data_IF_438212047919
#
_entry.id   IF_438212047919
#
_cell.length_a   1.000
_cell.length_b   1.000
_cell.length_c   1.000
_cell.angle_alpha   90.00
_cell.angle_beta   90.00
_cell.angle_gamma   90.00
#
_symmetry.space_group_name_H-M   'P 1'
#
loop_
_entity.id
_entity.type
_entity.pdbx_description
1 polymer ?
#
# COMPACT_ATOMS: atom_id res chain seq x y z
N UNK A 1 -1.07 13.23 -35.36
CA UNK A 1 0.81 12.98 -34.68
C UNK A 1 1.06 13.93 -33.06
N UNK A 2 0.59 15.10 -32.79
CA UNK A 2 1.14 16.31 -32.22
C UNK A 2 0.77 15.71 -30.52
N UNK A 3 -0.48 15.11 -30.38
CA UNK A 3 -0.42 14.58 -29.03
C UNK A 3 0.41 13.22 -28.80
N UNK A 4 1.01 12.26 -29.39
CA UNK A 4 1.72 11.33 -29.23
C UNK A 4 2.98 11.94 -29.10
N UNK A 5 3.94 12.80 -29.45
CA UNK A 5 4.74 13.18 -29.32
C UNK A 5 5.07 14.32 -28.14
N UNK A 6 3.51 15.00 -27.47
CA UNK A 6 3.31 15.27 -26.21
C UNK A 6 3.69 14.64 -25.12
N UNK A 7 2.77 13.39 -25.68
CA UNK A 7 3.28 11.88 -24.78
C UNK A 7 4.77 11.48 -24.73
N UNK A 8 5.38 11.34 -25.54
CA UNK A 8 7.12 11.16 -25.72
C UNK A 8 7.59 11.99 -25.34
N UNK A 9 7.52 13.44 -25.21
CA UNK A 9 7.90 14.63 -24.71
C UNK A 9 8.10 14.30 -23.51
N UNK A 10 6.64 14.15 -22.84
CA UNK A 10 6.40 14.05 -21.62
C UNK A 10 7.45 13.07 -20.90
N UNK A 11 7.17 11.75 -21.39
CA UNK A 11 7.94 10.62 -20.81
C UNK A 11 9.36 10.61 -20.96
N UNK A 12 9.90 11.70 -21.60
CA UNK A 12 10.96 11.65 -22.36
C UNK A 12 11.92 12.79 -20.90
N UNK A 13 11.33 13.79 -20.67
CA UNK A 13 11.40 14.51 -19.56
C UNK A 13 11.75 14.14 -17.96
N UNK A 14 10.51 13.30 -18.10
CA UNK A 14 10.19 12.34 -16.69
C UNK A 14 11.42 11.34 -17.02
N UNK A 15 11.74 10.69 -18.14
CA UNK A 15 13.39 9.61 -17.96
C UNK A 15 14.20 10.64 -17.96
N UNK A 16 14.60 11.32 -17.81
CA UNK A 16 15.85 12.20 -17.95
C UNK A 16 16.07 12.76 -16.58
N UNK A 17 14.55 13.40 -16.01
CA UNK A 17 14.65 13.81 -14.43
C UNK A 17 15.20 12.41 -13.35
N UNK A 18 15.21 11.51 -13.92
CA UNK A 18 15.32 9.71 -13.17
C UNK A 18 16.20 10.23 -13.04
N UNK A 19 17.50 10.67 -13.55
CA UNK A 19 19.06 10.21 -13.36
C UNK A 19 19.60 11.11 -12.40
N UNK A 20 19.10 11.93 -11.81
CA UNK A 20 19.55 12.98 -10.47
C UNK A 20 18.89 12.38 -8.70
N UNK A 21 17.58 11.88 -9.24
CA UNK A 21 16.73 11.61 -8.15
C UNK A 21 16.83 10.19 -7.49
N UNK A 22 17.57 9.87 -5.88
CA UNK A 22 17.82 8.53 -5.13
C UNK A 22 15.97 8.21 -5.18
N UNK A 23 15.21 8.11 -6.14
CA UNK A 23 13.64 7.99 -5.99
C UNK A 23 13.87 6.41 -4.85
N UNK A 24 13.36 6.66 -3.56
CA UNK A 24 12.82 5.63 -3.04
C UNK A 24 11.70 5.56 -2.67
N UNK A 25 11.37 4.39 -1.48
CA UNK A 25 10.10 4.39 -0.56
C UNK A 25 10.53 4.05 0.96
N UNK A 26 9.23 4.17 1.96
CA UNK A 26 9.54 4.44 2.82
C UNK A 26 9.38 2.71 3.79
N UNK A 27 9.16 2.21 2.65
CA UNK A 27 9.45 0.50 3.09
C UNK A 27 10.98 -0.26 2.73
N UNK A 28 11.27 -1.17 3.26
CA UNK A 28 12.39 -1.75 2.76
C UNK A 28 11.62 -3.14 2.85
N UNK A 29 12.47 -4.24 1.81
CA UNK A 29 12.02 -5.22 1.43
C UNK A 29 12.28 -6.33 3.07
N UNK A 30 10.81 -7.09 3.36
CA UNK A 30 10.62 -7.86 4.67
C UNK A 30 10.45 -6.89 5.53
N UNK A 31 9.78 -5.86 5.10
CA UNK A 31 9.20 -4.91 6.14
C UNK A 31 7.85 -6.06 6.18
N UNK A 32 6.94 -5.76 7.53
CA UNK A 32 5.72 -6.23 8.16
C UNK A 32 4.89 -4.88 8.63
N UNK A 33 3.50 -4.77 7.91
CA UNK A 33 2.57 -3.62 8.28
C UNK A 33 1.74 -3.97 8.58
N UNK A 34 1.29 -3.86 9.75
CA UNK A 34 -0.30 -3.62 10.42
C UNK A 34 -0.69 -2.98 10.00
N UNK A 35 -2.67 -2.89 10.02
CA UNK A 35 -3.17 -1.64 9.43
C UNK A 35 -4.25 -2.24 10.59
N UNK A 36 -5.13 -1.24 10.80
CA UNK A 36 -6.82 -0.68 10.90
C UNK A 36 -7.39 0.28 10.59
N UNK A 37 -8.21 -0.25 9.35
CA UNK A 37 -8.72 0.68 8.58
C UNK A 37 -10.38 0.89 9.79
N UNK A 38 -10.67 1.86 9.04
CA UNK A 38 -12.47 2.02 9.28
C UNK A 38 -13.07 2.79 8.39
N UNK A 39 -14.20 2.82 7.98
CA UNK A 39 -14.70 3.52 6.43
C UNK A 39 -16.33 3.31 6.53
N UNK A 40 -16.89 4.01 5.37
CA UNK A 40 -18.00 3.82 4.85
C UNK A 40 -18.21 3.18 3.56
N UNK A 41 -19.18 2.55 3.29
CA UNK A 41 -19.27 1.06 2.24
C UNK A 41 -20.61 1.00 1.77
N UNK A 42 -21.05 0.73 0.50
CA UNK A 42 -22.29 0.68 -0.27
C UNK A 42 -22.36 -0.77 -0.74
N UNK A 43 -23.19 -1.39 -0.61
CA UNK A 43 -23.77 -2.51 -1.22
C UNK A 43 -24.57 -2.61 -1.84
N UNK A 44 -25.83 -1.41 -1.22
CA UNK A 44 -27.20 -1.47 -1.03
C UNK A 44 -28.06 -0.42 -0.19
N UNK A 45 -27.21 -0.71 0.76
CA UNK A 45 -27.10 -0.16 2.23
C UNK A 45 -25.83 0.62 2.56
N UNK A 46 -25.91 1.69 3.25
CA UNK A 46 -24.39 2.24 3.81
C UNK A 46 -24.18 1.29 4.92
N UNK A 47 -23.13 0.96 5.36
CA UNK A 47 -22.43 0.37 6.10
C UNK A 47 -21.47 1.03 6.83
N UNK A 48 -20.84 1.17 7.85
CA UNK A 48 -19.43 1.02 8.63
C UNK A 48 -18.78 -0.01 8.93
N UNK A 49 -17.49 -0.59 8.52
CA UNK A 49 -16.64 -1.22 7.83
C UNK A 49 -15.39 -1.24 8.80
N UNK A 50 -14.44 -2.37 9.03
CA UNK A 50 -13.15 -2.71 9.82
C UNK A 50 -12.66 -3.18 9.10
N UNK A 51 -11.13 -2.65 8.76
CA UNK A 51 -10.20 -3.54 8.28
C UNK A 51 -8.84 -4.14 9.30
N UNK A 52 -8.88 -4.51 9.85
CA UNK A 52 -7.33 -5.23 10.03
C UNK A 52 -7.17 -5.94 9.23
N UNK A 53 -5.58 -5.50 9.12
CA UNK A 53 -4.61 -6.16 8.05
C UNK A 53 -3.44 -6.17 8.64
N UNK A 54 -2.92 -7.45 7.80
CA UNK A 54 -1.00 -7.23 8.12
C UNK A 54 -0.61 -7.62 6.43
N UNK A 55 0.36 -7.23 6.00
CA UNK A 55 1.13 -7.34 4.94
C UNK A 55 2.60 -7.40 5.12
N UNK A 56 3.26 -7.64 4.46
CA UNK A 56 4.61 -8.29 4.10
C UNK A 56 5.28 -7.53 2.80
N UNK A 57 6.02 -6.75 3.09
CA UNK A 57 6.77 -6.50 1.45
C UNK A 57 7.52 -7.44 1.16
N UNK A 58 7.61 -7.68 0.11
CA UNK A 58 8.12 -8.95 -0.37
C UNK A 58 9.39 -8.88 -1.17
N UNK A 59 9.30 -7.88 -2.30
CA UNK A 59 10.24 -7.47 -3.43
C UNK A 59 10.21 -6.07 -3.52
N UNK A 60 11.29 -5.36 -3.62
CA UNK A 60 11.48 -3.77 -4.20
C UNK A 60 12.29 -4.68 -4.73
N UNK A 61 11.89 -4.22 -6.35
CA UNK A 61 12.44 -3.99 -7.18
C UNK A 61 13.48 -2.88 -7.51
N UNK A 62 15.16 -3.20 -8.16
CA UNK A 62 15.61 -1.58 -8.13
C UNK A 62 16.38 -1.53 -9.58
N UNK A 63 16.23 -0.60 -10.13
CA UNK A 63 16.61 0.04 -11.09
C UNK A 63 17.79 0.47 -11.47
N UNK A 64 19.14 0.40 -11.28
CA UNK A 64 19.97 1.24 -11.35
C UNK A 64 19.77 1.15 -9.49
N UNK A 65 20.14 2.80 -9.12
CA UNK A 65 19.52 3.68 -7.64
C UNK A 65 18.50 3.67 -7.22
N UNK A 66 17.47 3.23 -8.42
CA UNK A 66 15.90 4.10 -7.94
C UNK A 66 15.29 2.27 -7.48
N UNK A 67 14.42 2.96 -6.52
CA UNK A 67 13.28 1.63 -6.19
C UNK A 67 11.92 2.71 -5.86
N UNK A 68 11.46 2.52 -7.04
CA UNK A 68 9.96 3.39 -6.84
C UNK A 68 8.90 2.68 -6.58
N UNK A 69 9.01 0.96 -6.60
CA UNK A 69 7.96 0.44 -6.44
C UNK A 69 8.30 -0.80 -5.69
N UNK A 70 7.35 -1.08 -4.50
CA UNK A 70 7.25 -2.24 -3.34
C UNK A 70 6.20 -3.09 -4.08
N UNK A 71 6.79 -4.27 -3.75
CA UNK A 71 5.53 -5.41 -3.95
C UNK A 71 5.82 -6.26 -2.84
N UNK A 72 4.04 -6.52 -2.13
CA UNK A 72 3.56 -7.44 -0.89
C UNK A 72 2.64 -8.41 -1.24
N UNK A 73 2.24 -8.66 0.16
CA UNK A 73 1.18 -9.93 0.17
C UNK A 73 0.33 -9.43 1.00
N UNK A 74 -0.92 -9.05 1.41
CA UNK A 74 -1.88 -8.83 2.34
C UNK A 74 -2.66 -9.51 2.78
N UNK A 75 -3.00 -9.88 3.78
CA UNK A 75 -3.50 -10.64 4.30
C UNK A 75 -4.99 -9.40 5.19
N UNK A 76 -6.29 -9.93 4.69
CA UNK A 76 -7.06 -8.54 5.26
C UNK A 76 -8.39 -9.16 5.98
N UNK A 77 -9.09 -8.36 6.69
CA UNK A 77 -10.26 -9.18 7.15
C UNK A 77 -11.51 -8.24 7.08
N UNK A 78 -12.50 -7.99 6.35
CA UNK A 78 -13.67 -7.10 6.72
C UNK A 78 -14.48 -7.71 7.80
N UNK A 79 -15.02 -6.58 9.02
CA UNK A 79 -16.06 -6.57 9.40
C UNK A 79 -16.92 -5.42 9.32
N UNK A 80 -18.23 -5.79 8.67
CA UNK A 80 -19.28 -4.57 8.71
C UNK A 80 -20.12 -4.55 9.28
N UNK A 81 -20.91 -4.04 9.52
CA UNK A 81 -22.65 -3.42 10.44
C UNK A 81 -23.02 -2.51 9.43
N UNK A 82 -23.84 -2.64 8.67
CA UNK A 82 -25.07 -2.09 8.00
C UNK A 82 -26.86 -2.73 9.26
N UNK A 83 -27.62 -1.88 9.27
CA UNK A 83 -29.08 -2.13 9.68
C UNK A 83 -29.86 -2.51 8.31
N UNK A 84 -30.28 -3.55 8.28
CA UNK A 84 -30.38 -4.56 9.51
C UNK A 84 -28.94 -5.92 9.00
N UNK A 85 -27.97 -5.16 8.15
CA UNK A 85 -26.96 -6.44 7.70
C UNK A 85 -25.94 -6.66 8.85
N UNK A 86 -24.95 -7.71 9.10
CA UNK A 86 -23.73 -8.05 9.28
C UNK A 86 -22.89 -8.70 8.69
N UNK A 87 -21.56 -8.24 8.38
CA UNK A 87 -20.87 -8.90 7.15
C UNK A 87 -19.56 -9.05 7.71
N UNK A 88 -19.13 -10.19 7.32
CA UNK A 88 -17.33 -10.53 7.97
C UNK A 88 -17.16 -11.73 6.72
N UNK A 89 -15.99 -10.88 6.49
CA UNK A 89 -15.32 -11.84 5.35
C UNK A 89 -13.60 -11.50 5.47
N UNK A 90 -12.78 -12.64 4.69
CA UNK A 90 -11.45 -12.42 4.70
C UNK A 90 -10.49 -12.45 3.50
N UNK A 91 -9.38 -12.14 2.94
CA UNK A 91 -8.90 -12.29 1.81
C UNK A 91 -7.30 -11.94 1.83
N UNK A 92 -7.04 -12.73 0.86
CA UNK A 92 -5.51 -12.16 0.58
C UNK A 92 -5.42 -11.35 -1.19
N UNK A 93 -4.15 -10.46 -1.03
CA UNK A 93 -4.26 -9.39 -2.05
C UNK A 93 -2.37 -9.24 -1.98
N UNK A 94 -2.36 -9.63 -3.58
CA UNK A 94 -1.06 -8.60 -4.16
C UNK A 94 -1.17 -7.23 -3.56
N UNK A 95 0.02 -6.15 -3.37
CA UNK A 95 0.27 -4.94 -3.03
C UNK A 95 0.61 -4.34 -4.00
N UNK A 96 1.19 -3.08 -4.33
CA UNK A 96 1.96 -2.35 -5.40
C UNK A 96 1.79 -0.93 -4.29
N UNK A 97 3.05 -0.44 -3.75
CA UNK A 97 3.37 1.01 -3.39
C UNK A 97 3.87 1.32 -4.27
N UNK A 98 4.41 2.89 -4.16
CA UNK A 98 4.51 3.77 -4.77
C UNK A 98 5.01 5.24 -4.00
N UNK A 99 6.22 5.04 -3.12
CA UNK A 99 6.48 5.95 -2.47
C UNK A 99 7.28 6.99 -3.52
N UNK A 100 7.31 8.22 -2.47
CA UNK A 100 7.76 9.55 -3.09
C UNK A 100 8.82 10.12 -2.24
N UNK A 101 9.68 8.93 -1.63
CA UNK A 101 10.71 9.46 -1.10
C UNK A 101 12.07 9.48 -1.97
N UNK A 102 12.31 10.83 -1.33
CA UNK A 102 13.74 11.39 -2.20
C UNK A 102 13.98 11.56 -3.80
N UNK A 103 12.46 11.70 -4.46
CA UNK A 103 12.14 12.23 -5.57
C UNK A 103 12.21 13.85 -5.78
N UNK A 104 12.37 14.13 -4.85
CA UNK A 104 12.67 15.70 -5.24
C UNK A 104 13.26 16.18 -3.87
N UNK A 105 14.79 17.53 -4.32
CA UNK A 105 15.38 18.09 -3.69
C UNK A 105 14.50 19.32 -2.96
N UNK A 106 15.34 19.72 -1.65
CA UNK A 106 14.87 20.96 -0.66
C UNK A 106 13.32 20.99 -0.25
N UNK A 107 12.90 22.12 0.17
CA UNK A 107 11.55 22.31 0.83
C UNK A 107 10.71 20.95 0.12
N UNK A 108 10.10 20.97 -0.80
CA UNK A 108 8.96 19.91 -1.87
C UNK A 108 9.51 18.79 -1.34
N UNK A 109 10.69 18.31 -0.99
CA UNK A 109 10.90 16.76 -0.86
C UNK A 109 10.32 16.39 0.52
N UNK A 110 10.78 17.74 1.45
CA UNK A 110 9.81 17.11 2.58
C UNK A 110 8.57 17.08 2.69
N UNK A 111 7.85 17.29 1.83
CA UNK A 111 6.29 17.40 1.81
C UNK A 111 6.05 15.36 0.81
N UNK A 112 6.84 15.91 -0.07
CA UNK A 112 6.18 14.38 -1.13
C UNK A 112 6.91 12.96 -0.05
N UNK A 113 7.96 12.90 0.90
CA UNK A 113 9.06 12.05 1.43
C UNK A 113 7.74 11.24 2.17
N UNK A 114 6.70 11.71 3.04
CA UNK A 114 5.91 10.64 3.49
C UNK A 114 4.77 10.11 2.88
N UNK A 115 4.60 11.10 1.12
CA UNK A 115 3.76 10.15 0.96
C UNK A 115 3.72 8.51 -0.22
N UNK A 116 2.95 8.03 0.04
CA UNK A 116 3.19 6.47 -0.51
C UNK A 116 1.45 6.36 -1.34
N UNK A 117 1.61 6.15 -2.74
CA UNK A 117 0.46 5.71 -3.43
C UNK A 117 0.48 4.24 -3.56
N UNK A 118 -0.66 3.18 -2.96
CA UNK A 118 -0.51 1.99 -3.36
C UNK A 118 -2.03 1.61 -4.24
N UNK A 119 -1.74 0.24 -4.73
CA UNK A 119 -2.88 -0.15 -5.47
C UNK A 119 -2.89 -2.09 -4.41
N UNK A 120 -3.98 -2.10 -4.39
CA UNK A 120 -4.37 -4.10 -3.99
C UNK A 120 -5.07 -4.98 -4.64
N UNK A 121 -4.73 -6.18 -5.37
CA UNK A 121 -5.58 -6.80 -6.00
C UNK A 121 -6.05 -7.95 -5.51
N UNK A 122 -6.92 -8.74 -5.20
CA UNK A 122 -6.81 -9.84 -4.72
C UNK A 122 -8.00 -10.52 -4.56
N UNK A 123 -8.40 -11.43 -3.44
CA UNK A 123 -9.95 -12.57 -3.40
C UNK A 123 -9.68 -12.05 -2.17
N UNK A 124 -10.99 -12.24 -2.33
CA UNK A 124 -11.89 -12.37 -0.74
C UNK A 124 -12.94 -13.74 -0.47
N UNK A 125 -13.49 -13.96 0.61
CA UNK A 125 -14.03 -14.81 1.07
C UNK A 125 -15.13 -13.94 1.94
N UNK A 126 -16.58 -13.53 1.77
CA UNK A 126 -17.75 -13.49 2.76
C UNK A 126 -18.30 -14.61 3.71
N UNK A 127 -18.40 -14.47 4.80
CA UNK A 127 -19.05 -15.75 5.46
C UNK A 127 -20.16 -15.29 6.01
N UNK A 128 -20.92 -14.30 5.57
CA UNK A 128 -22.41 -13.74 6.23
C UNK A 128 -23.92 -13.56 5.13
N UNK A 129 -23.71 -12.71 4.73
CA UNK A 129 -25.04 -11.76 3.80
C UNK A 129 -24.81 -12.54 2.74
N UNK A 130 -23.45 -13.06 1.65
CA UNK A 130 -23.43 -13.37 0.63
C UNK A 130 -22.57 -14.35 1.00
N UNK A 131 -22.35 -15.30 1.18
CA UNK A 131 -21.38 -16.66 0.82
C UNK A 131 -20.44 -16.74 -0.07
N UNK A 132 -18.86 -16.63 -0.36
CA UNK A 132 -18.59 -16.31 -1.55
C UNK A 132 -17.47 -15.90 -1.69
N UNK A 133 -16.48 -16.35 -2.82
CA UNK A 133 -15.58 -16.02 -3.39
C UNK A 133 -15.68 -14.65 -3.74
N UNK A 134 -15.45 -13.67 -3.26
CA UNK A 134 -15.24 -12.33 -4.40
C UNK A 134 -13.85 -11.24 -4.85
N UNK A 135 -13.80 -10.45 -5.43
CA UNK A 135 -12.82 -10.07 -6.14
C UNK A 135 -12.10 -8.60 -4.83
N UNK A 136 -11.12 -8.67 -4.77
CA UNK A 136 -10.59 -7.43 -4.21
C UNK A 136 -10.18 -6.46 -5.00
N UNK A 137 -10.35 -5.19 -4.76
CA UNK A 137 -9.21 -4.27 -5.77
C UNK A 137 -9.40 -3.00 -4.79
N UNK A 138 -8.20 -2.35 -4.23
CA UNK A 138 -8.44 -0.98 -3.43
C UNK A 138 -7.40 -0.26 -4.15
N UNK A 139 -7.20 1.31 -3.95
CA UNK A 139 -6.11 2.01 -4.17
C UNK A 139 -6.02 2.68 -2.76
N UNK A 140 -5.15 3.49 -2.70
CA UNK A 140 -5.45 5.04 -1.84
C UNK A 140 -3.88 5.53 -1.92
N UNK A 141 -3.70 6.66 -0.52
CA UNK A 141 -2.55 6.93 -0.25
C UNK A 141 -2.33 6.48 0.86
N UNK A 142 -1.12 6.19 1.77
CA UNK A 142 -0.77 6.75 3.18
C UNK A 142 0.59 7.82 3.12
N UNK A 143 0.21 8.73 4.64
CA UNK A 143 0.55 9.66 4.99
C UNK A 143 2.21 9.37 5.98
N UNK A 144 3.02 9.19 5.94
CA UNK A 144 4.02 8.66 6.81
C UNK A 144 4.37 10.04 7.68
N UNK A 145 4.12 9.89 9.12
CA UNK A 145 3.82 11.11 10.36
C UNK A 145 5.10 10.51 10.90
N UNK A 146 5.43 9.21 11.36
CA UNK A 146 6.88 8.68 11.69
C UNK A 146 7.52 7.89 10.85
N UNK A 147 8.84 7.18 11.40
CA UNK A 147 9.60 6.13 10.71
C UNK A 147 8.64 4.87 10.15
N UNK A 148 7.91 4.72 11.09
CA UNK A 148 7.10 3.26 11.49
C UNK A 148 5.40 3.69 11.91
N UNK A 149 4.71 4.54 11.78
CA UNK A 149 3.69 4.94 11.52
C UNK A 149 2.83 5.81 10.27
N UNK A 150 2.10 5.53 9.79
CA UNK A 150 1.42 6.30 8.95
C UNK A 150 0.07 6.02 8.90
N UNK A 151 -0.48 7.38 8.78
CA UNK A 151 -2.06 7.24 8.57
C UNK A 151 -2.71 6.86 6.49
N UNK A 152 -4.04 6.46 6.58
CA UNK A 152 -4.14 6.12 5.13
C UNK A 152 -5.16 6.54 5.15
N UNK A 153 -5.71 6.78 3.40
CA UNK A 153 -7.27 7.45 3.02
C UNK A 153 -7.22 6.28 1.38
N UNK A 154 -8.12 5.36 1.93
CA UNK A 154 -8.13 3.86 0.69
C UNK A 154 -9.58 4.12 0.31
N UNK A 155 -9.72 4.26 -1.37
CA UNK A 155 -11.12 3.59 -1.83
C UNK A 155 -11.03 2.12 -1.94
N UNK A 156 -12.07 1.69 -1.13
CA UNK A 156 -12.44 -0.09 -1.15
C UNK A 156 -12.93 -0.50 -1.85
N UNK A 157 -13.09 -1.52 -2.49
CA UNK A 157 -13.95 -2.81 -3.40
C UNK A 157 -13.34 -3.59 -2.80
N UNK A 158 -14.26 -4.22 -2.07
CA UNK A 158 -14.97 -5.80 -2.03
C UNK A 158 -16.22 -6.53 -2.04
N UNK A 159 -16.08 -7.55 -3.33
CA UNK A 159 -17.22 -8.08 -3.66
C UNK A 159 -17.83 -7.13 -4.15
N UNK A 160 -19.07 -6.98 -3.76
CA UNK A 160 -20.24 -5.98 -3.81
C UNK A 160 -20.46 -4.89 -3.64
N UNK A 161 -18.94 -4.48 -2.23
CA UNK A 161 -19.43 -3.74 -1.49
C UNK A 161 -17.50 -2.71 -2.21
N UNK A 162 -18.47 -1.33 -1.87
CA UNK A 162 -17.27 -0.24 -2.35
C UNK A 162 -17.45 1.20 -1.54
N UNK A 163 -16.89 1.72 -0.87
CA UNK A 163 -16.39 2.93 -0.32
C UNK A 163 -15.42 3.25 -0.23
N UNK A 164 -15.08 4.34 0.85
CA UNK A 164 -14.00 5.02 1.64
C UNK A 164 -13.72 4.83 2.82
N UNK A 165 -12.29 4.43 3.44
CA UNK A 165 -12.04 4.37 4.63
C UNK A 165 -10.55 5.00 4.91
N UNK A 166 -10.83 4.92 6.30
CA UNK A 166 -8.99 6.15 6.74
C UNK A 166 -8.75 4.69 7.57
N UNK A 167 -7.04 4.89 7.88
CA UNK A 167 -6.11 3.52 8.24
C UNK A 167 -5.45 4.04 9.09
N UNK A 168 -4.93 3.39 10.20
CA UNK A 168 -3.68 3.25 10.88
C UNK A 168 -2.96 2.21 10.56
N UNK A 169 -1.55 2.58 10.35
CA UNK A 169 -0.76 1.59 10.00
C UNK A 169 0.44 1.71 10.56
N UNK A 170 1.07 1.01 11.06
CA UNK A 170 2.22 0.27 11.68
C UNK A 170 3.27 -0.59 11.00
N UNK A 171 4.62 0.06 11.17
CA UNK A 171 5.50 -0.70 10.18
C UNK A 171 6.67 -1.11 11.46
N UNK A 172 6.90 -2.59 11.12
CA UNK A 172 7.95 -3.79 11.95
C UNK A 172 8.99 -3.63 11.27
N UNK A 173 10.58 -3.67 11.79
CA UNK A 173 11.61 -4.01 10.88
C UNK A 173 11.30 -6.12 11.59
N UNK A 174 11.81 -6.35 10.26
CA UNK A 174 12.40 -8.02 10.53
C UNK A 174 13.75 -7.74 11.11
N UNK A 175 14.05 -7.97 12.17
CA UNK A 175 14.52 -7.70 13.45
C UNK A 175 15.88 -8.80 12.85
N UNK A 176 15.50 -9.67 12.71
CA UNK A 176 16.50 -11.19 12.60
C UNK A 176 17.15 -11.15 11.47
N UNK A 177 16.94 -10.25 10.43
CA UNK A 177 17.98 -10.74 9.58
C UNK A 177 19.35 -9.61 9.80
N UNK A 178 18.74 -8.65 10.53
CA UNK A 178 20.27 -7.77 10.65
C UNK A 178 21.05 -8.11 11.80
N UNK A 179 20.46 -9.42 12.35
CA UNK A 179 21.24 -9.71 13.10
C UNK A 179 21.97 -10.75 12.64
N UNK A 180 21.52 -11.76 11.86
CA UNK A 180 22.09 -12.85 10.87
C UNK A 180 23.67 -12.26 10.01
N UNK A 181 23.20 -11.02 9.67
CA UNK A 181 24.45 -10.28 8.85
C UNK A 181 25.29 -9.56 9.49
N UNK A 182 24.85 -9.58 10.54
CA UNK A 182 26.29 -8.91 11.51
C UNK A 182 26.97 -10.08 11.87
N UNK A 183 26.38 -11.13 12.33
CA UNK A 183 27.30 -12.13 12.76
C UNK A 183 27.93 -12.75 11.45
N UNK A 184 27.88 -12.53 10.01
CA UNK A 184 28.75 -13.31 9.51
C UNK A 184 29.57 -11.98 9.16
N UNK A 185 29.84 -10.79 9.45
CA UNK A 185 30.70 -9.97 9.48
C UNK A 185 31.91 -10.02 10.47
N UNK A 186 31.33 -10.57 11.82
CA UNK A 186 31.71 -11.04 12.62
C UNK A 186 32.92 -12.05 12.84
N UNK A 187 32.68 -13.15 11.67
CA UNK A 187 33.41 -14.59 11.70
C UNK A 187 33.85 -14.04 10.27
N UNK A 188 34.17 -13.14 9.97
CA UNK A 188 35.15 -13.10 8.72
C UNK A 188 35.93 -11.62 8.73
#
# INVERSE_FOLDING_TARGET
MLKKLLIIMLMAICATSLWAADWSSNYKQGNVVMSVGAGFESSNIYEIAVYPAAEMILLKPEIGELSFIDLGAKLMVRGGIGFPALDLGAGLAGTLHFGLKDLADGEIGEYLDPIDFFAEVGVGFDFLSNAGIGLIVNSGVNYWLEKDFALGLKYTGWNSFDGVSISANWKFKNQKRAEKAVEKQLDS
#
